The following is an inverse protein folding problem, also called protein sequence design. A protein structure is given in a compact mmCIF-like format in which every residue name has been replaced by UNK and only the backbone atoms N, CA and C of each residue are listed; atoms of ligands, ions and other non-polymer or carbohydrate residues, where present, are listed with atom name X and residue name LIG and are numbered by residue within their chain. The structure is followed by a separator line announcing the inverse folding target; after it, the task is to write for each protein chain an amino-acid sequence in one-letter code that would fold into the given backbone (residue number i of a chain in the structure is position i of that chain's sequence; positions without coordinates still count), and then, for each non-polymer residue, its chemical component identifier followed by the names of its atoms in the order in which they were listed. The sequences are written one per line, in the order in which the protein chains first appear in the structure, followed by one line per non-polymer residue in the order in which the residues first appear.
data_IF_833057157716
#
_entry.id   IF_833057157716
#
_cell.length_a   1.000
_cell.length_b   1.000
_cell.length_c   1.000
_cell.angle_alpha   90.00
_cell.angle_beta   90.00
_cell.angle_gamma   90.00
#
_symmetry.space_group_name_H-M   'P 1'
#
loop_
_entity.id
_entity.type
_entity.pdbx_description
1 polymer ?
#
# COMPACT_ATOMS: atom_id res chain seq x y z
N UNK A 1 -2.88 22.62 -11.77
CA UNK A 1 -4.16 21.41 -10.40
C UNK A 1 -5.29 21.21 -11.29
N UNK A 2 -5.81 19.92 -10.56
CA UNK A 2 -6.44 19.31 -10.49
C UNK A 2 -7.72 19.07 -9.28
N UNK A 3 -9.04 19.26 -9.63
CA UNK A 3 -9.79 19.00 -8.44
C UNK A 3 -10.29 17.38 -8.45
N UNK A 4 -9.69 16.57 -7.55
CA UNK A 4 -10.13 15.35 -7.51
C UNK A 4 -11.56 15.09 -7.53
N UNK A 5 -12.61 15.20 -6.66
CA UNK A 5 -13.54 15.22 -7.07
C UNK A 5 -14.25 15.20 -8.66
N UNK A 6 -13.54 15.88 -9.76
CA UNK A 6 -13.74 15.60 -10.88
C UNK A 6 -14.26 14.21 -10.84
N UNK A 7 -13.10 13.30 -10.51
CA UNK A 7 -13.11 11.69 -10.75
C UNK A 7 -14.16 11.18 -9.69
N UNK A 8 -13.83 11.37 -8.20
CA UNK A 8 -15.18 10.94 -7.53
C UNK A 8 -15.67 11.88 -6.01
N UNK A 9 -16.69 11.57 -5.56
CA UNK A 9 -17.29 12.71 -4.82
C UNK A 9 -16.12 13.13 -3.49
N UNK A 10 -15.91 11.41 -3.32
CA UNK A 10 -15.12 10.72 -1.97
C UNK A 10 -13.27 11.80 -1.82
N UNK A 11 -13.17 12.40 -2.92
CA UNK A 11 -12.01 12.89 -2.85
C UNK A 11 -12.24 14.55 -3.04
N UNK A 12 -13.27 14.96 -2.35
CA UNK A 12 -13.54 16.46 -2.52
C UNK A 12 -12.75 17.34 -1.56
N UNK A 13 -12.62 18.57 -1.87
CA UNK A 13 -11.38 18.93 -1.58
C UNK A 13 -10.26 18.45 -1.37
N UNK A 14 -9.49 17.74 -2.26
CA UNK A 14 -8.39 17.28 -2.70
C UNK A 14 -8.13 17.71 -3.41
N UNK A 15 -6.65 18.24 -4.20
CA UNK A 15 -6.37 19.18 -5.07
C UNK A 15 -4.81 18.19 -5.61
N UNK A 16 -4.38 17.65 -6.51
CA UNK A 16 -3.57 17.38 -7.48
C UNK A 16 -2.80 18.14 -8.40
N UNK A 17 -1.46 18.61 -8.06
CA UNK A 17 -0.57 19.16 -9.32
C UNK A 17 0.05 18.12 -9.87
N UNK A 18 -0.31 17.45 -10.73
CA UNK A 18 0.27 16.67 -11.88
C UNK A 18 1.99 16.76 -11.61
N UNK A 19 2.76 15.94 -12.14
CA UNK A 19 4.11 15.79 -11.92
C UNK A 19 4.66 16.60 -13.29
N UNK A 20 5.62 17.32 -13.53
CA UNK A 20 6.34 18.03 -14.77
C UNK A 20 7.82 17.82 -14.66
N UNK A 21 7.93 17.57 -15.82
CA UNK A 21 9.78 17.12 -16.17
C UNK A 21 10.57 16.17 -14.51
N UNK A 22 11.42 16.68 -14.27
CA UNK A 22 11.63 16.00 -12.97
C UNK A 22 11.21 16.36 -11.40
N UNK A 23 9.89 16.63 -11.13
CA UNK A 23 9.10 17.41 -10.14
C UNK A 23 7.87 15.77 -10.00
N UNK A 24 7.54 15.53 -8.78
CA UNK A 24 6.89 14.48 -8.06
C UNK A 24 5.21 15.25 -7.90
N UNK A 25 4.31 14.37 -8.07
CA UNK A 25 3.06 14.84 -8.07
C UNK A 25 3.14 15.84 -6.39
N UNK A 26 1.97 16.40 -6.20
CA UNK A 26 1.77 17.13 -4.74
C UNK A 26 0.47 16.99 -4.86
N UNK A 27 0.19 17.07 -3.53
CA UNK A 27 -1.36 17.22 -3.18
C UNK A 27 -1.96 18.06 -2.10
N UNK A 28 -2.93 18.84 -2.27
CA UNK A 28 -3.34 20.05 -1.39
C UNK A 28 -4.77 19.84 -1.00
N UNK A 29 -4.69 19.52 0.32
CA UNK A 29 -6.03 19.42 1.22
C UNK A 29 -6.35 20.73 2.17
N UNK A 30 -7.38 20.36 2.51
CA UNK A 30 -7.79 21.48 4.19
C UNK A 30 -7.97 23.30 3.30
N UNK A 31 -8.55 23.62 2.00
CA UNK A 31 -8.89 24.87 1.76
C UNK A 31 -7.38 25.42 1.52
N UNK A 32 -6.27 24.34 1.47
CA UNK A 32 -4.73 24.98 0.90
C UNK A 32 -3.90 24.62 2.04
N UNK A 33 -4.74 24.62 3.37
CA UNK A 33 -3.95 24.29 4.75
C UNK A 33 -2.80 23.48 4.81
N UNK A 34 -3.64 21.95 4.48
CA UNK A 34 -2.12 20.74 4.31
C UNK A 34 -1.80 20.84 2.55
N UNK A 35 -0.24 20.50 2.52
CA UNK A 35 0.46 20.31 1.61
C UNK A 35 0.83 18.79 1.96
N UNK A 36 1.36 17.45 0.49
CA UNK A 36 2.02 16.46 0.79
C UNK A 36 2.81 16.42 -0.35
N UNK A 37 3.96 16.62 0.15
CA UNK A 37 5.36 16.91 -0.56
C UNK A 37 5.55 18.44 -1.48
N UNK A 38 6.81 18.64 -2.08
CA UNK A 38 6.38 20.18 -3.12
C UNK A 38 6.74 19.96 -4.51
N UNK A 39 7.26 18.65 -4.68
CA UNK A 39 7.85 18.64 -5.57
C UNK A 39 8.92 19.47 -5.64
N UNK A 40 9.06 20.19 -7.30
CA UNK A 40 10.69 20.59 -7.57
C UNK A 40 10.27 21.18 -9.04
N UNK A 41 8.98 21.82 -9.10
CA UNK A 41 8.45 22.73 -10.27
C UNK A 41 8.18 24.31 -9.63
N UNK A 42 9.27 24.72 -10.49
CA UNK A 42 9.46 26.37 -10.66
C UNK A 42 8.16 26.94 -10.60
N UNK A 43 7.60 27.21 -10.00
CA UNK A 43 6.26 28.16 -10.49
C UNK A 43 4.65 27.57 -9.50
N UNK A 44 5.31 26.61 -9.03
CA UNK A 44 4.18 25.43 -8.11
C UNK A 44 3.49 26.71 -7.65
N UNK A 45 4.00 27.71 -6.68
CA UNK A 45 3.21 28.40 -5.67
C UNK A 45 2.60 29.05 -6.32
N UNK A 46 2.86 29.88 -7.73
CA UNK A 46 1.60 30.42 -8.28
C UNK A 46 0.43 30.06 -9.02
N UNK A 47 0.72 28.90 -9.32
CA UNK A 47 -0.48 27.97 -9.63
C UNK A 47 -1.10 27.83 -8.48
N UNK A 48 -0.77 27.60 -7.02
CA UNK A 48 -1.65 27.61 -5.65
C UNK A 48 -2.15 28.51 -5.55
N UNK A 49 -1.18 29.62 -5.56
CA UNK A 49 -1.97 30.67 -4.92
C UNK A 49 -3.27 31.49 -5.89
N UNK A 50 -3.41 31.08 -7.08
CA UNK A 50 -4.43 31.60 -8.09
C UNK A 50 -6.12 30.53 -7.65
N UNK A 51 -5.82 29.55 -6.33
CA UNK A 51 -6.79 28.94 -6.00
C UNK A 51 -6.83 29.00 -4.16
N UNK A 52 -5.77 29.00 -3.64
CA UNK A 52 -5.33 29.39 -2.30
C UNK A 52 -4.47 30.35 -1.70
N UNK A 53 -5.12 30.82 -0.42
CA UNK A 53 -4.03 31.83 0.30
C UNK A 53 -3.18 30.70 0.86
N UNK A 54 -1.33 30.87 0.18
CA UNK A 54 -0.52 29.52 0.69
C UNK A 54 -0.18 30.41 2.11
N UNK A 55 -0.21 31.58 2.71
CA UNK A 55 0.30 32.08 4.01
C UNK A 55 -0.81 31.61 5.02
N UNK A 56 -2.12 30.66 4.83
CA UNK A 56 -2.91 29.88 5.62
C UNK A 56 -2.62 28.49 5.73
N UNK A 57 -1.01 28.42 4.85
CA UNK A 57 -0.63 26.89 5.06
C UNK A 57 -0.35 26.36 6.58
N UNK A 58 -0.69 25.37 6.76
CA UNK A 58 -0.17 25.24 8.67
C UNK A 58 0.90 23.89 8.66
N UNK A 59 0.54 23.09 7.17
CA UNK A 59 1.24 21.38 7.60
C UNK A 59 1.58 21.07 6.37
N UNK A 60 2.79 20.70 6.57
CA UNK A 60 3.51 20.38 5.18
C UNK A 60 4.06 18.76 5.79
N UNK A 61 3.68 17.69 4.89
CA UNK A 61 4.12 16.49 4.75
C UNK A 61 5.34 16.45 3.90
N UNK A 62 6.33 15.53 4.10
CA UNK A 62 7.01 14.95 3.36
C UNK A 62 7.17 13.55 3.39
N UNK A 63 6.87 12.78 2.20
CA UNK A 63 6.82 11.47 2.37
C UNK A 63 7.90 11.03 1.68
N UNK A 64 9.32 11.76 1.73
CA UNK A 64 10.85 11.20 1.50
C UNK A 64 11.81 12.10 1.18
N UNK A 65 12.95 11.72 1.65
CA UNK A 65 14.10 12.78 1.10
C UNK A 65 14.58 13.56 -0.40
N UNK A 66 13.74 12.97 -1.28
CA UNK A 66 14.23 13.25 -2.76
C UNK A 66 14.03 14.46 -3.53
N UNK A 67 14.96 15.30 -3.79
CA UNK A 67 14.95 16.37 -4.52
C UNK A 67 13.54 17.10 -5.13
N UNK A 68 13.09 16.13 -5.98
CA UNK A 68 11.93 16.20 -6.67
C UNK A 68 10.33 16.06 -6.19
N UNK A 69 10.72 15.83 -4.67
CA UNK A 69 9.29 15.98 -3.26
C UNK A 69 9.45 17.06 -2.65
N UNK A 70 10.95 17.52 -2.29
CA UNK A 70 11.53 18.72 -1.34
C UNK A 70 11.77 20.18 -1.84
N UNK A 71 11.66 19.63 -3.20
CA UNK A 71 12.80 20.97 -4.02
C UNK A 71 11.71 22.38 -3.65
N UNK A 72 10.41 21.97 -3.71
CA UNK A 72 10.14 23.14 -3.73
C UNK A 72 9.97 24.02 -2.23
N UNK A 73 10.47 23.41 -0.97
CA UNK A 73 10.06 23.79 -0.09
C UNK A 73 10.84 25.16 0.23
N UNK A 74 12.01 25.59 -0.77
CA UNK A 74 12.98 27.08 -0.36
C UNK A 74 12.06 27.99 -0.73
N UNK A 75 11.10 27.81 -2.10
CA UNK A 75 9.99 28.80 -2.21
C UNK A 75 8.91 28.97 -1.59
N UNK A 76 8.32 27.83 -0.88
CA UNK A 76 7.58 27.69 -0.31
C UNK A 76 7.46 28.47 1.44
N UNK A 77 8.98 28.40 2.00
CA UNK A 77 8.75 29.50 2.94
C UNK A 77 8.94 30.41 2.61
N UNK A 78 9.20 31.14 1.20
CA UNK A 78 9.40 32.59 1.13
C UNK A 78 7.97 32.91 0.95
N UNK A 79 6.85 32.62 1.32
CA UNK A 79 5.55 32.44 1.46
C UNK A 79 4.69 32.29 2.47
N UNK A 80 4.90 31.43 3.32
CA UNK A 80 4.50 30.66 4.70
C UNK A 80 5.71 29.94 5.35
N UNK A 81 4.92 29.44 6.76
CA UNK A 81 5.74 28.68 7.59
C UNK A 81 5.07 27.55 8.53
N UNK A 82 4.48 26.54 7.28
CA UNK A 82 4.37 25.42 7.91
C UNK A 82 4.65 24.60 9.14
N UNK A 83 3.95 23.52 9.45
CA UNK A 83 4.88 23.09 10.43
C UNK A 83 4.86 21.48 9.36
N UNK A 84 6.30 21.08 9.18
CA UNK A 84 6.60 20.17 8.79
C UNK A 84 6.81 18.79 9.04
N UNK A 85 5.97 18.01 8.67
CA UNK A 85 6.06 16.24 9.29
C UNK A 85 6.51 15.29 8.52
N UNK A 86 8.17 15.06 8.83
CA UNK A 86 8.67 13.79 7.65
C UNK A 86 9.19 12.70 8.89
N UNK A 87 9.52 11.94 8.42
CA UNK A 87 10.47 10.91 8.98
C UNK A 87 11.77 11.43 9.39
N UNK A 88 12.42 11.01 10.42
CA UNK A 88 13.47 11.44 11.02
C UNK A 88 14.77 11.20 10.25
N UNK A 89 14.70 10.31 9.09
CA UNK A 89 15.95 10.08 8.50
C UNK A 89 15.37 10.60 7.27
N UNK A 90 14.23 10.77 6.99
CA UNK A 90 14.09 12.19 6.04
C UNK A 90 14.70 13.50 6.15
N UNK A 91 14.15 13.79 7.58
CA UNK A 91 15.09 15.32 7.87
C UNK A 91 16.89 15.47 8.11
N UNK A 92 16.70 14.20 8.59
CA UNK A 92 18.43 14.29 8.91
C UNK A 92 19.08 14.29 7.64
N UNK A 93 18.57 13.49 6.17
CA UNK A 93 18.96 13.69 4.93
C UNK A 93 18.78 15.23 4.44
N UNK A 94 17.76 16.05 4.42
CA UNK A 94 17.54 17.11 4.54
C UNK A 94 18.44 17.92 5.14
N UNK A 95 19.00 17.98 6.25
CA UNK A 95 19.55 18.64 7.19
C UNK A 95 20.98 18.87 6.96
N UNK A 96 21.39 17.34 5.99
CA UNK A 96 22.79 17.44 5.60
C UNK A 96 24.12 18.29 5.21
N UNK A 97 24.84 18.35 5.48
CA UNK A 97 25.50 19.47 4.67
C UNK A 97 26.40 19.13 4.04
N UNK A 98 26.35 19.76 2.63
CA UNK A 98 26.71 19.68 0.93
C UNK A 98 25.72 20.06 0.28
N UNK A 99 24.50 19.74 0.41
CA UNK A 99 23.67 19.56 -0.54
C UNK A 99 23.31 21.26 -1.00
N UNK A 100 23.11 21.71 -1.94
CA UNK A 100 22.79 22.81 -2.64
C UNK A 100 21.43 23.33 -1.93
N UNK A 101 20.64 22.03 -1.49
CA UNK A 101 19.40 22.45 -0.74
C UNK A 101 19.34 23.44 1.03
N UNK A 102 20.94 22.82 1.56
CA UNK A 102 21.35 23.38 2.64
C UNK A 102 20.80 24.96 2.46
N UNK A 103 21.65 25.82 1.61
CA UNK A 103 21.14 27.20 1.74
C UNK A 103 20.15 27.60 1.39
N UNK A 104 18.94 26.54 1.13
CA UNK A 104 17.33 26.97 1.07
C UNK A 104 17.00 26.87 2.32
N UNK A 105 17.45 25.68 3.27
CA UNK A 105 16.86 25.72 4.52
C UNK A 105 17.76 26.95 5.37
N UNK A 106 19.21 27.07 5.43
CA UNK A 106 19.92 27.90 5.88
C UNK A 106 18.94 29.40 5.62
N UNK A 107 18.59 29.52 4.29
CA UNK A 107 17.80 31.14 3.80
C UNK A 107 16.11 30.63 4.76
N UNK A 108 16.02 29.45 5.18
CA UNK A 108 14.76 29.46 5.67
C UNK A 108 14.86 29.90 7.26
N UNK A 109 16.00 29.77 7.58
CA UNK A 109 16.42 29.86 9.32
C UNK A 109 14.98 29.83 10.28
N UNK A 110 13.62 29.11 9.18
CA UNK A 110 12.68 29.03 9.61
C UNK A 110 11.76 27.71 10.03
N UNK A 111 12.56 26.38 10.02
CA UNK A 111 11.88 25.22 10.36
C UNK A 111 11.84 24.97 11.69
N UNK A 112 11.34 25.99 12.47
CA UNK A 112 10.95 25.97 13.80
C UNK A 112 9.94 25.06 14.13
N UNK A 113 9.26 24.77 13.46
CA UNK A 113 8.10 23.96 13.29
C UNK A 113 8.24 22.13 12.90
N UNK A 114 9.10 21.77 12.90
CA UNK A 114 8.92 20.19 12.45
C UNK A 114 8.69 19.25 13.54
N UNK A 115 7.73 18.74 13.23
CA UNK A 115 7.37 17.00 13.86
C UNK A 115 7.78 16.10 13.28
N UNK A 116 8.76 15.13 14.03
CA UNK A 116 9.13 13.95 13.93
C UNK A 116 8.32 12.91 13.36
N UNK A 117 7.64 12.07 12.67
CA UNK A 117 6.56 10.82 12.69
C UNK A 117 7.45 10.15 12.44
N UNK A 118 6.65 8.70 13.09
CA UNK A 118 7.41 7.33 13.18
C UNK A 118 6.38 6.29 12.91
N UNK A 119 5.14 6.65 12.38
CA UNK A 119 4.36 5.55 12.19
C UNK A 119 3.21 5.31 13.09
N UNK A 120 1.90 5.26 12.95
CA UNK A 120 0.95 5.33 13.62
C UNK A 120 -0.02 6.59 14.14
N UNK A 121 0.94 7.84 13.70
CA UNK A 121 0.56 8.99 14.25
C UNK A 121 -0.64 9.31 13.44
N UNK A 122 -1.61 10.00 13.97
CA UNK A 122 -3.04 10.96 13.02
C UNK A 122 -2.70 12.40 13.31
N UNK A 123 -2.90 12.44 11.70
CA UNK A 123 -3.30 14.36 12.10
C UNK A 123 -5.21 14.55 10.83
N UNK A 124 -5.19 15.51 11.79
CA UNK A 124 -6.68 16.37 10.78
C UNK A 124 -6.19 17.21 9.70
N UNK A 125 -6.81 16.97 8.25
CA UNK A 125 -6.73 17.76 7.27
C UNK A 125 -7.92 18.21 6.82
N UNK A 126 -8.41 18.78 6.92
CA UNK A 126 -9.92 19.09 6.50
C UNK A 126 -10.97 18.25 7.17
N UNK A 127 -11.76 17.15 6.22
CA UNK A 127 -12.60 16.10 6.39
C UNK A 127 -11.66 14.89 6.77
N UNK A 128 -10.32 14.88 6.20
CA UNK A 128 -9.85 13.87 6.37
C UNK A 128 -8.66 13.31 7.77
N UNK A 129 -8.88 12.02 8.08
CA UNK A 129 -8.20 11.86 8.89
C UNK A 129 -6.76 10.64 8.81
N UNK A 130 -5.67 11.79 8.39
CA UNK A 130 -4.44 10.72 7.93
C UNK A 130 -4.06 10.14 8.69
N UNK A 131 -3.41 8.98 8.38
CA UNK A 131 -2.74 7.98 9.40
C UNK A 131 -1.27 7.98 8.91
N UNK A 132 -0.24 8.23 9.40
CA UNK A 132 0.60 7.99 9.17
C UNK A 132 1.58 6.51 9.29
N UNK A 133 2.11 5.96 7.84
CA UNK A 133 2.51 4.72 7.82
C UNK A 133 3.49 4.94 7.51
N UNK A 134 4.86 4.00 8.13
CA UNK A 134 6.43 4.55 8.29
C UNK A 134 6.40 2.88 7.39
N UNK A 135 7.44 3.09 6.05
CA UNK A 135 7.47 2.54 5.19
C UNK A 135 8.60 2.85 4.30
N UNK A 136 9.59 2.39 5.05
CA UNK A 136 11.11 2.47 4.54
C UNK A 136 11.44 1.57 3.54
N UNK A 137 12.45 1.89 2.60
CA UNK A 137 12.80 1.24 1.38
C UNK A 137 13.09 1.69 0.30
N UNK A 138 12.74 2.52 -0.35
CA UNK A 138 13.07 3.08 -1.55
C UNK A 138 13.98 4.21 -0.80
N UNK A 139 13.46 5.00 0.55
CA UNK A 139 14.43 5.65 1.13
C UNK A 139 14.31 5.04 2.75
N UNK A 140 15.59 5.45 3.54
CA UNK A 140 15.04 5.04 4.79
C UNK A 140 13.85 5.92 5.54
N UNK A 141 13.38 7.09 5.20
CA UNK A 141 12.79 7.67 5.76
C UNK A 141 11.05 7.86 5.44
N UNK A 142 10.96 7.25 4.38
CA UNK A 142 9.54 7.17 3.63
C UNK A 142 8.65 6.62 4.99
N UNK A 143 7.72 7.62 4.73
CA UNK A 143 6.33 7.30 4.75
C UNK A 143 4.72 7.58 4.08
N UNK A 144 4.27 6.37 4.06
CA UNK A 144 2.69 6.59 3.63
C UNK A 144 1.69 7.27 3.94
N UNK A 145 0.79 8.00 3.93
CA UNK A 145 -0.26 8.91 4.38
C UNK A 145 -1.91 7.72 3.81
N UNK A 146 -2.65 7.21 5.04
CA UNK A 146 -3.88 6.86 4.76
C UNK A 146 -4.78 7.55 5.44
N UNK A 147 -6.00 7.57 4.60
CA UNK A 147 -7.15 7.98 4.99
C UNK A 147 -8.62 6.93 4.93
N UNK A 148 -8.89 6.65 6.47
CA UNK A 148 -9.68 5.13 6.45
C UNK A 148 -10.94 5.25 5.84
N UNK A 149 -11.39 6.25 6.35
CA UNK A 149 -13.33 6.53 6.00
C UNK A 149 -13.10 6.25 4.30
N UNK A 150 -12.31 6.98 3.02
CA UNK A 150 -13.07 6.92 1.73
C UNK A 150 -11.56 5.85 1.36
N UNK A 151 -10.46 5.09 2.31
CA UNK A 151 -9.59 4.44 2.00
C UNK A 151 -8.56 4.66 0.99
N UNK A 152 -8.07 6.22 1.36
CA UNK A 152 -7.48 7.01 -0.04
C UNK A 152 -5.74 6.75 0.58
N UNK A 153 -4.54 5.98 -0.08
CA UNK A 153 -3.03 5.90 0.22
C UNK A 153 -2.64 7.00 -0.43
N UNK A 154 -1.81 7.92 -0.10
CA UNK A 154 -1.10 8.50 -0.96
C UNK A 154 0.61 7.74 -0.31
N UNK A 155 0.79 7.47 -1.26
CA UNK A 155 1.88 6.57 -1.51
C UNK A 155 3.54 6.76 -1.13
N UNK A 156 3.58 8.19 -2.16
CA UNK A 156 4.84 8.31 -2.28
C UNK A 156 5.52 7.70 -3.36
N UNK A 157 6.73 7.53 -3.09
CA UNK A 157 7.54 7.01 -3.96
C UNK A 157 7.14 5.01 -3.79
N UNK A 158 6.89 4.24 -3.06
CA UNK A 158 6.38 3.26 -2.23
C UNK A 158 5.65 2.30 -3.17
N UNK A 159 4.34 2.87 -3.91
CA UNK A 159 3.71 2.35 -5.31
C UNK A 159 3.67 3.77 -6.33
N UNK A 160 3.92 3.06 -7.45
CA UNK A 160 3.68 3.95 -8.76
C UNK A 160 2.34 3.68 -9.62
N UNK A 161 1.83 4.53 -9.85
CA UNK A 161 0.58 4.10 -11.08
C UNK A 161 1.00 5.02 -12.34
N UNK A 162 1.23 4.05 -13.71
CA UNK A 162 1.46 4.50 -14.65
C UNK A 162 0.85 3.56 -15.95
N UNK A 163 0.37 3.97 -16.96
CA UNK A 163 -0.40 2.90 -18.18
C UNK A 163 0.90 3.08 -19.14
N UNK A 164 1.02 0.89 -19.41
CA UNK A 164 0.29 0.60 -19.33
C UNK A 164 1.07 -0.03 -18.32
N UNK A 165 0.15 -1.16 -17.26
CA UNK A 165 0.29 -1.77 -15.94
C UNK A 165 1.60 -2.20 -16.03
N UNK A 166 2.47 -2.52 -16.61
CA UNK A 166 3.68 -3.50 -17.15
C UNK A 166 4.76 -3.65 -16.56
N UNK A 167 5.53 -2.30 -16.20
CA UNK A 167 6.66 -2.42 -15.31
C UNK A 167 7.03 -1.36 -14.53
N UNK A 168 6.42 -1.33 -12.95
CA UNK A 168 6.90 -0.44 -11.89
C UNK A 168 6.82 -1.42 -10.77
N UNK A 169 7.82 -1.78 -10.71
CA UNK A 169 9.04 -1.82 -9.45
C UNK A 169 8.96 -1.03 -8.87
N UNK A 170 8.38 -0.70 -7.80
CA UNK A 170 9.03 -0.10 -6.46
C UNK A 170 10.47 -0.26 -6.15
N UNK A 171 11.15 0.51 -6.59
CA UNK A 171 12.98 0.50 -6.56
C UNK A 171 13.61 1.08 -4.98
N UNK A 172 14.29 0.73 -4.69
CA UNK A 172 14.99 1.41 -3.12
C UNK A 172 16.22 2.22 -4.25
N UNK A 173 16.34 3.23 -3.57
CA UNK A 173 17.63 3.77 -4.16
C UNK A 173 18.85 3.34 -3.74
N UNK A 174 19.33 3.65 -4.68
CA UNK A 174 20.91 2.63 -4.64
C UNK A 174 21.86 2.77 -2.93
N UNK A 175 21.88 4.09 -2.75
CA UNK A 175 22.47 4.51 -1.09
C UNK A 175 21.74 4.99 0.03
N UNK A 176 20.35 5.41 -0.63
CA UNK A 176 19.71 5.35 0.33
C UNK A 176 18.37 4.82 0.72
N UNK A 177 18.07 3.98 -0.07
CA UNK A 177 16.68 2.43 -0.16
C UNK A 177 17.84 1.36 0.60
N UNK A 178 16.78 0.36 0.68
CA UNK A 178 16.87 -1.18 0.87
C UNK A 178 15.79 -1.64 0.75
N UNK A 179 16.26 -2.84 -0.46
CA UNK A 179 15.02 -3.76 -0.93
C UNK A 179 14.25 -4.46 -0.53
N UNK A 180 15.17 -4.80 0.98
CA UNK A 180 14.60 -5.89 1.85
C UNK A 180 13.28 -4.92 2.57
N UNK A 181 13.73 -3.63 3.75
CA UNK A 181 12.80 -2.73 4.15
C UNK A 181 11.59 -2.54 2.96
N UNK A 182 11.70 -2.53 1.74
CA UNK A 182 11.32 -2.19 0.30
C UNK A 182 9.92 -3.24 0.64
N UNK A 183 10.49 -4.68 0.19
CA UNK A 183 9.64 -5.52 0.39
C UNK A 183 8.48 -5.58 1.52
N UNK A 184 8.97 -5.46 2.79
CA UNK A 184 8.37 -5.74 4.26
C UNK A 184 7.19 -4.52 4.35
N UNK A 185 7.65 -3.15 3.60
CA UNK A 185 6.66 -2.08 3.93
C UNK A 185 5.75 -2.70 2.68
N UNK A 186 5.59 -3.31 1.27
CA UNK A 186 4.40 -3.27 0.45
C UNK A 186 3.91 -4.35 1.38
N UNK A 187 4.39 -5.39 2.27
CA UNK A 187 3.52 -6.30 2.77
C UNK A 187 3.04 -5.66 3.94
N UNK A 188 3.36 -4.56 4.42
CA UNK A 188 2.76 -3.74 5.09
C UNK A 188 1.37 -3.04 4.50
N UNK A 189 1.47 -2.09 3.72
CA UNK A 189 0.65 -1.99 2.90
C UNK A 189 -0.87 -2.88 2.76
N UNK A 190 -0.42 -4.06 2.39
CA UNK A 190 -1.40 -5.32 1.94
C UNK A 190 -2.79 -5.13 3.17
N UNK A 191 -2.81 -5.18 3.99
CA UNK A 191 -3.78 -5.62 5.07
C UNK A 191 -4.90 -4.11 4.81
N UNK A 192 -4.41 -2.95 4.77
CA UNK A 192 -5.24 -1.66 3.94
C UNK A 192 -6.26 -2.07 2.84
N UNK A 193 -7.61 -1.44 2.84
CA UNK A 193 -8.31 -1.50 1.88
C UNK A 193 -8.17 -0.06 1.35
N UNK A 194 -7.86 -0.50 -0.18
CA UNK A 194 -7.31 1.12 -0.61
C UNK A 194 -7.98 1.33 -1.93
N UNK A 195 -9.13 1.96 -1.97
CA UNK A 195 -9.79 2.56 -3.24
C UNK A 195 -9.42 3.29 -4.06
N UNK A 196 -8.24 4.29 -3.71
CA UNK A 196 -7.84 5.45 -4.08
C UNK A 196 -6.49 5.40 -3.86
N UNK A 197 -5.66 5.27 -4.90
CA UNK A 197 -3.73 5.38 -4.74
C UNK A 197 -3.42 6.53 -5.03
N UNK A 198 -3.17 7.48 -4.62
CA UNK A 198 -2.76 8.70 -5.08
C UNK A 198 -0.68 8.90 -4.59
N UNK A 199 0.01 8.61 -5.90
CA UNK A 199 1.57 8.20 -5.61
C UNK A 199 2.01 9.34 -5.47
N UNK A 200 3.28 9.48 -5.75
CA UNK A 200 4.58 10.71 -6.31
C UNK A 200 4.64 10.88 -7.19
N UNK A 201 4.84 9.51 -8.27
CA UNK A 201 4.36 9.62 -10.02
C UNK A 201 3.48 8.56 -10.45
N UNK A 202 3.72 9.37 -11.75
CA UNK A 202 2.43 9.13 -12.49
C UNK A 202 1.13 9.25 -11.89
N UNK A 203 -0.41 8.56 -13.17
CA UNK A 203 -1.48 9.41 -12.93
C UNK A 203 -2.22 8.38 -11.45
N UNK A 204 -2.98 9.31 -10.70
CA UNK A 204 -3.71 8.44 -9.03
C UNK A 204 -4.35 7.42 -10.19
N UNK A 205 -4.77 6.69 -9.37
CA UNK A 205 -5.90 5.72 -9.97
C UNK A 205 -7.16 5.82 -8.91
N UNK A 206 -7.91 5.93 -9.22
CA UNK A 206 -9.28 6.15 -8.66
C UNK A 206 -10.41 4.95 -8.43
N UNK A 207 -9.81 3.81 -8.95
CA UNK A 207 -10.61 2.51 -8.26
C UNK A 207 -9.01 1.42 -7.91
N UNK A 208 -9.68 0.53 -7.25
CA UNK A 208 -8.90 -0.39 -7.09
C UNK A 208 -7.56 -0.42 -6.71
N UNK A 209 -7.04 0.65 -6.19
CA UNK A 209 -5.86 1.25 -5.65
C UNK A 209 -4.95 0.08 -4.86
N UNK A 210 -5.56 -0.90 -4.03
CA UNK A 210 -5.33 -2.13 -2.95
C UNK A 210 -4.46 -3.31 -4.60
N UNK A 211 -5.17 -2.79 -5.91
CA UNK A 211 -4.49 -4.04 -6.76
C UNK A 211 -2.96 -3.26 -7.15
N UNK A 212 -3.12 -2.12 -7.13
CA UNK A 212 -1.83 -1.74 -7.62
C UNK A 212 -0.67 -1.82 -6.17
N UNK A 213 -0.93 -1.59 -5.17
CA UNK A 213 -0.08 -2.11 -3.96
C UNK A 213 0.33 -3.59 -4.28
N UNK A 214 -0.75 -4.06 -4.16
CA UNK A 214 -0.48 -5.81 -4.61
C UNK A 214 0.61 -6.30 -5.54
N UNK A 215 0.11 -5.39 -6.84
CA UNK A 215 1.09 -5.65 -7.85
C UNK A 215 2.58 -5.32 -7.69
N UNK A 216 2.61 -3.98 -6.72
CA UNK A 216 4.17 -3.96 -6.56
C UNK A 216 4.93 -4.66 -5.93
N UNK A 217 3.93 -5.28 -4.34
CA UNK A 217 5.02 -6.34 -3.69
C UNK A 217 4.83 -7.30 -4.64
N UNK A 218 4.45 -8.12 -5.29
CA UNK A 218 4.38 -9.40 -5.87
C UNK A 218 5.75 -9.30 -6.95
N UNK A 219 5.59 -8.20 -7.79
CA UNK A 219 6.74 -7.90 -8.73
C UNK A 219 8.01 -7.92 -8.26
N UNK A 220 8.33 -6.81 -7.15
CA UNK A 220 9.33 -6.55 -6.16
C UNK A 220 10.07 -7.99 -5.66
N UNK A 221 9.19 -9.16 -5.02
CA UNK A 221 9.34 -9.96 -4.81
C UNK A 221 10.27 -11.05 -5.70
N UNK A 222 9.14 -10.97 -6.86
CA UNK A 222 9.81 -12.45 -7.85
C UNK A 222 10.80 -11.43 -8.74
N UNK A 223 11.05 -10.20 -8.41
CA UNK A 223 12.62 -9.47 -9.38
C UNK A 223 14.22 -10.06 -7.94
N UNK A 224 13.89 -10.55 -7.45
CA UNK A 224 14.38 -11.16 -6.02
C UNK A 224 14.34 -12.22 -5.65
N UNK A 225 13.68 -13.34 -5.81
CA UNK A 225 13.70 -14.74 -5.53
C UNK A 225 13.09 -15.34 -6.80
N UNK A 226 14.11 -17.04 -6.30
CA UNK A 226 13.93 -17.53 -7.56
C UNK A 226 12.78 -18.28 -7.66
N UNK A 227 11.94 -18.66 -6.73
CA UNK A 227 10.69 -18.98 -6.28
C UNK A 227 9.43 -18.04 -6.85
N UNK A 228 8.75 -18.74 -8.07
CA UNK A 228 7.45 -17.91 -8.52
C UNK A 228 6.32 -17.87 -8.01
N UNK A 229 6.07 -18.98 -7.22
CA UNK A 229 4.82 -19.34 -6.06
C UNK A 229 4.49 -18.20 -4.65
N UNK A 230 5.81 -18.30 -3.84
CA UNK A 230 6.12 -18.14 -2.47
C UNK A 230 5.48 -16.70 -2.90
N UNK A 231 5.66 -15.33 -3.45
CA UNK A 231 5.32 -14.30 -3.18
C UNK A 231 3.39 -14.19 -3.24
N UNK A 232 3.03 -15.07 -4.33
CA UNK A 232 1.37 -15.02 -3.85
C UNK A 232 1.13 -15.72 -2.90
N UNK A 233 1.39 -16.93 -2.48
CA UNK A 233 1.18 -17.79 -0.88
C UNK A 233 1.30 -16.39 0.16
N UNK A 234 2.61 -15.97 0.40
CA UNK A 234 2.78 -15.37 1.48
C UNK A 234 1.50 -13.32 1.33
N UNK A 235 1.55 -13.11 0.19
CA UNK A 235 0.77 -12.47 0.12
C UNK A 235 -0.81 -12.89 -0.24
N UNK A 236 -1.18 -13.84 -0.03
CA UNK A 236 -2.81 -14.61 0.00
C UNK A 236 -2.69 -14.52 1.78
N UNK A 237 -1.67 -15.16 2.14
CA UNK A 237 -2.24 -15.31 3.89
C UNK A 237 -1.66 -13.87 4.70
N UNK A 238 -1.14 -13.08 4.26
CA UNK A 238 -1.58 -11.35 4.50
C UNK A 238 -2.74 -11.05 4.50
N UNK A 239 -3.27 -11.09 2.85
CA UNK A 239 -4.50 -10.21 2.82
C UNK A 239 -5.65 -11.52 3.48
N UNK A 240 -5.57 -12.80 3.80
CA UNK A 240 -6.45 -13.46 4.37
C UNK A 240 -6.66 -13.00 6.18
N UNK A 241 -5.19 -12.93 6.72
CA UNK A 241 -4.98 -12.46 7.97
C UNK A 241 -5.83 -11.20 7.96
N UNK A 242 -5.80 -10.40 7.26
CA UNK A 242 -6.33 -8.97 7.12
C UNK A 242 -7.71 -9.02 6.69
N UNK A 243 -8.68 -10.03 6.83
CA UNK A 243 -10.32 -10.11 6.71
C UNK A 243 -10.24 -9.85 4.98
N UNK A 244 -9.01 -10.25 3.90
CA UNK A 244 -9.84 -9.71 2.79
C UNK A 244 -9.49 -10.85 2.10
N UNK A 245 -10.82 -11.77 1.82
CA UNK A 245 -10.47 -13.10 1.66
C UNK A 245 -10.60 -13.09 0.12
N UNK A 246 -11.49 -12.82 -0.44
CA UNK A 246 -11.53 -12.59 -1.98
C UNK A 246 -10.33 -12.25 -2.48
N UNK A 247 -9.23 -11.10 -2.13
CA UNK A 247 -8.40 -11.29 -2.72
C UNK A 247 -7.20 -12.02 -2.67
N UNK A 248 -7.11 -12.69 -1.07
CA UNK A 248 -6.54 -13.60 -1.39
C UNK A 248 -6.96 -14.91 -2.00
N UNK A 249 -7.57 -15.11 -2.69
CA UNK A 249 -8.40 -16.29 -3.23
C UNK A 249 -7.93 -15.83 -4.62
N UNK A 250 -7.46 -14.77 -5.17
CA UNK A 250 -7.18 -14.25 -6.26
C UNK A 250 -5.34 -14.71 -6.43
N UNK A 251 -4.52 -14.87 -5.43
CA UNK A 251 -2.99 -14.52 -5.01
C UNK A 251 -3.31 -16.34 -4.90
N UNK A 252 -3.78 -16.94 -4.29
CA UNK A 252 -3.93 -18.51 -4.42
C UNK A 252 -4.16 -18.86 -6.14
N UNK A 253 -5.08 -18.66 -6.96
CA UNK A 253 -5.03 -18.44 -8.22
C UNK A 253 -4.22 -18.00 -8.85
N UNK A 254 -3.40 -16.86 -8.99
CA UNK A 254 -2.40 -16.83 -9.80
C UNK A 254 -1.03 -17.86 -9.27
N UNK A 255 -1.17 -18.34 -7.79
CA UNK A 255 -0.05 -19.33 -7.48
C UNK A 255 -0.30 -20.80 -8.52
N UNK A 256 -1.76 -21.25 -8.36
CA UNK A 256 -2.20 -22.48 -8.75
C UNK A 256 -2.29 -21.96 -10.61
N UNK A 257 -1.89 -21.14 -11.21
CA UNK A 257 -1.69 -20.61 -12.55
C UNK A 257 -0.20 -21.43 -12.96
N UNK A 258 0.67 -21.23 -12.08
CA UNK A 258 2.41 -21.27 -11.86
C UNK A 258 1.87 -22.84 -11.80
N UNK A 259 1.61 -23.24 -10.82
CA UNK A 259 1.43 -24.91 -10.74
C UNK A 259 0.28 -25.22 -9.60
N UNK A 260 -0.69 -25.96 -11.08
CA UNK A 260 -2.06 -26.36 -10.52
C UNK A 260 -1.76 -27.56 -9.48
N UNK A 261 -0.74 -27.69 -9.36
CA UNK A 261 -0.50 -29.25 -7.92
C UNK A 261 -0.01 -28.94 -7.02
N UNK A 262 0.32 -27.44 -6.67
CA UNK A 262 0.97 -26.91 -5.31
C UNK A 262 -0.23 -26.88 -4.17
N UNK A 263 0.06 -27.91 -3.55
CA UNK A 263 -0.94 -28.56 -2.37
C UNK A 263 -1.08 -27.35 -1.42
N UNK A 264 0.00 -26.38 -1.02
CA UNK A 264 -0.17 -25.36 -0.02
C UNK A 264 -1.55 -24.33 -0.65
N UNK A 265 -1.28 -24.04 -1.99
CA UNK A 265 -2.52 -23.30 -2.53
C UNK A 265 -3.34 -23.82 -2.72
N UNK A 266 -3.63 -25.08 -2.82
CA UNK A 266 -5.24 -25.58 -3.08
C UNK A 266 -5.69 -25.96 -1.59
N UNK A 267 -4.57 -26.37 -0.68
CA UNK A 267 -5.06 -26.46 0.97
C UNK A 267 -6.03 -24.92 1.54
N UNK A 268 -5.08 -24.03 1.25
CA UNK A 268 -5.17 -22.51 1.59
C UNK A 268 -6.81 -21.81 1.00
N UNK A 269 -6.30 -22.29 -0.61
CA UNK A 269 -7.97 -21.55 -1.43
C UNK A 269 -9.14 -22.54 -0.70
N UNK A 270 -8.94 -24.17 -1.08
CA UNK A 270 -9.96 -24.61 -0.06
C UNK A 270 -10.86 -24.24 1.11
N UNK A 271 -9.31 -23.86 2.32
CA UNK A 271 -10.11 -23.23 3.57
C UNK A 271 -10.85 -22.05 3.12
N UNK A 272 -10.26 -21.27 2.67
CA UNK A 272 -10.76 -19.64 2.37
C UNK A 272 -12.39 -19.63 1.84
N UNK A 273 -12.44 -20.66 0.77
CA UNK A 273 -13.63 -21.05 0.27
C UNK A 273 -15.03 -21.29 1.47
N UNK A 274 -14.29 -21.93 1.72
CA UNK A 274 -14.82 -23.20 3.00
C UNK A 274 -15.35 -21.61 4.07
N UNK A 275 -14.43 -21.02 4.25
CA UNK A 275 -14.90 -19.59 5.57
C UNK A 275 -16.31 -19.00 4.57
N UNK A 276 -15.38 -18.63 2.90
CA UNK A 276 -16.70 -17.85 2.46
C UNK A 276 -17.94 -18.48 2.08
N UNK A 277 -18.36 -19.90 2.68
CA UNK A 277 -19.07 -20.98 1.96
C UNK A 277 -19.47 -21.30 0.73
N UNK A 278 -18.18 -20.67 0.00
CA UNK A 278 -18.08 -21.64 -1.53
C UNK A 278 -18.24 -22.96 -1.42
N UNK A 279 -18.73 -24.18 -1.41
CA UNK A 279 -18.26 -25.62 -0.26
C UNK A 279 -17.88 -26.24 -1.84
N UNK A 280 -19.01 -26.09 -2.77
CA UNK A 280 -18.74 -27.05 -3.84
C UNK A 280 -16.93 -26.79 -4.39
N UNK A 281 -16.39 -25.20 -4.80
CA UNK A 281 -15.39 -25.14 -4.59
C UNK A 281 -14.37 -25.55 -3.78
N UNK A 282 -14.53 -25.06 -2.45
CA UNK A 282 -13.83 -26.11 -1.65
C UNK A 282 -13.70 -27.46 -1.59
N UNK A 283 -14.88 -27.97 -1.94
CA UNK A 283 -14.54 -29.61 -2.65
C UNK A 283 -13.83 -29.74 -3.36
N UNK A 284 -13.96 -29.40 -4.46
CA UNK A 284 -13.08 -29.48 -5.76
C UNK A 284 -11.49 -29.55 -5.15
N UNK A 285 -11.13 -28.57 -4.45
CA UNK A 285 -9.97 -28.26 -4.49
C UNK A 285 -8.99 -29.40 -3.00
N UNK A 286 -9.95 -29.68 -2.28
CA UNK A 286 -9.60 -30.65 -1.59
C UNK A 286 -9.63 -32.10 -2.22
N UNK A 287 -10.25 -32.44 -3.20
CA UNK A 287 -10.44 -33.98 -3.92
C UNK A 287 -9.23 -33.81 -4.83
N UNK A 288 -8.96 -32.59 -5.28
CA UNK A 288 -7.36 -32.54 -6.34
C UNK A 288 -6.52 -33.28 -5.36
N UNK A 289 -6.17 -32.71 -4.19
CA UNK A 289 -5.27 -33.21 -3.38
C UNK A 289 -5.28 -34.44 -2.96
N UNK A 290 -6.13 -34.79 -2.23
CA UNK A 290 -6.67 -36.22 -2.19
C UNK A 290 -6.16 -37.12 -3.02
N UNK A 291 -6.39 -37.14 -4.55
CA UNK A 291 -6.13 -37.93 -5.28
C UNK A 291 -4.60 -38.20 -5.35
N UNK A 292 -3.64 -37.71 -4.55
CA UNK A 292 -2.07 -37.46 -4.69
C UNK A 292 -2.05 -37.98 -3.39
N UNK A 293 -2.39 -37.69 -2.08
CA UNK A 293 -2.09 -37.93 -0.75
C UNK A 293 -3.79 -37.92 -0.12
N UNK A 294 -3.81 -39.12 -0.44
CA UNK A 294 -4.90 -39.49 0.00
C UNK A 294 -5.48 -39.57 2.02
N UNK A 295 -4.08 -39.03 2.47
CA UNK A 295 -4.05 -39.33 3.89
C UNK A 295 -3.82 -37.73 4.43
N UNK A 296 -3.68 -36.92 3.48
CA UNK A 296 -3.35 -35.55 3.94
C UNK A 296 -4.87 -35.17 4.80
N UNK A 297 -4.28 -34.79 6.05
CA UNK A 297 -4.91 -34.74 7.13
C UNK A 297 -5.63 -32.57 7.02
N UNK A 298 -4.73 -32.23 6.87
CA UNK A 298 -5.52 -31.19 6.19
C UNK A 298 -6.74 -31.17 5.28
N UNK A 299 -6.47 -31.52 3.96
CA UNK A 299 -7.41 -32.04 3.27
C UNK A 299 -8.64 -32.66 2.96
N UNK A 300 -8.23 -33.90 4.26
CA UNK A 300 -9.17 -34.09 4.41
C UNK A 300 -10.36 -33.52 5.52
N UNK A 301 -9.72 -32.95 6.47
CA UNK A 301 -10.53 -31.80 7.30
C UNK A 301 -11.25 -31.06 6.70
N UNK A 302 -10.47 -30.27 5.59
CA UNK A 302 -10.94 -29.52 4.88
C UNK A 302 -12.42 -29.60 3.86
N UNK A 303 -12.53 -30.88 3.59
CA UNK A 303 -13.37 -31.86 2.45
C UNK A 303 -14.51 -31.96 3.97
N UNK A 304 -13.99 -32.37 4.67
CA UNK A 304 -15.09 -33.09 5.98
C UNK A 304 -15.79 -31.83 6.20
N UNK A 305 -15.62 -30.64 6.18
CA UNK A 305 -15.88 -29.25 6.47
C UNK A 305 -17.03 -28.82 5.23
N UNK A 306 -16.46 -28.88 3.74
CA UNK A 306 -17.34 -28.34 3.03
C UNK A 306 -18.02 -29.55 2.89
N UNK A 307 -18.06 -30.73 3.15
CA UNK A 307 -19.38 -31.50 2.79
C UNK A 307 -20.52 -31.18 3.67
N UNK A 308 -19.90 -30.81 5.22
CA UNK A 308 -21.36 -30.33 6.39
C UNK A 308 -21.63 -29.25 6.01
N UNK A 309 -20.92 -28.51 5.35
CA UNK A 309 -21.22 -26.98 4.81
C UNK A 309 -22.23 -27.13 3.57
N UNK A 310 -22.54 -28.16 2.71
CA UNK A 310 -23.22 -28.67 2.14
C UNK A 310 -24.43 -29.99 2.65
N UNK A 311 -24.28 -29.70 4.04
CA UNK A 311 -25.43 -30.83 4.45
C UNK A 311 -25.34 -32.50 4.36
N UNK A 312 -23.89 -32.64 3.54
CA UNK A 312 -23.34 -33.98 3.10
C UNK A 312 -22.88 -34.70 4.16
N UNK A 313 -23.80 -34.70 5.29
CA UNK A 313 -23.23 -35.13 6.49
C UNK A 313 -22.64 -36.73 6.83
N UNK A 314 -23.50 -37.78 6.30
CA UNK A 314 -22.97 -38.96 6.46
C UNK A 314 -21.60 -38.96 4.99
N UNK A 315 -21.60 -38.69 4.43
CA UNK A 315 -20.37 -38.64 3.39
C UNK A 315 -19.26 -37.52 4.40
N UNK A 316 -19.48 -36.84 4.78
CA UNK A 316 -18.38 -36.07 5.71
C UNK A 316 -18.12 -37.23 6.97
N UNK A 317 -18.50 -37.82 7.88
CA UNK A 317 -18.33 -38.77 8.37
C UNK A 317 -17.99 -40.03 8.21
N UNK A 318 -18.10 -40.38 6.91
CA UNK A 318 -17.62 -41.61 6.38
C UNK A 318 -15.85 -41.58 6.37
N UNK A 319 -15.57 -40.27 6.24
CA UNK A 319 -13.93 -39.40 5.88
C UNK A 319 -13.46 -40.41 6.70
N UNK A 320 -12.14 -40.99 6.67
CA UNK A 320 -11.10 -41.29 7.03
C UNK A 320 -10.22 -40.20 7.97
N UNK A 321 -10.97 -40.76 9.72
CA UNK A 321 -10.05 -40.10 10.35
C UNK A 321 -10.55 -38.66 10.83
N UNK A 322 -11.80 -38.09 10.13
CA UNK A 322 -12.38 -37.17 10.27
C UNK A 322 -13.54 -37.20 10.93
N UNK A 323 -14.19 -38.16 11.83
CA UNK A 323 -15.26 -38.24 12.70
C UNK A 323 -14.48 -38.30 14.21
N UNK A 324 -13.53 -38.29 14.00
CA UNK A 324 -12.43 -38.79 15.20
C UNK A 324 -12.20 -37.45 15.73
N UNK A 325 -11.18 -36.23 14.66
CA UNK A 325 -10.68 -35.52 14.56
C UNK A 325 -11.47 -34.33 15.20
N UNK A 326 -13.18 -34.16 14.18
CA UNK A 326 -14.08 -33.35 14.96
C UNK A 326 -14.39 -33.37 16.48
N UNK A 327 -14.30 -34.62 16.98
CA UNK A 327 -15.05 -34.87 18.73
C UNK A 327 -13.51 -34.64 20.02
N UNK A 328 -12.12 -34.37 19.17
CA UNK A 328 -11.65 -33.65 19.74
C UNK A 328 -11.17 -32.08 19.75
N UNK A 329 -12.16 -31.78 18.83
CA UNK A 329 -12.21 -30.60 19.01
C UNK A 329 -13.20 -29.54 19.36
N UNK A 330 -13.93 -30.68 20.11
CA UNK A 330 -15.48 -30.20 21.06
C UNK A 330 -14.91 -29.97 22.23
#
# INVERSE_FOLDING_TARGET
MIHLTEYDPCLEGIWWVPETGMSSNVYVLDEGRTMIDTGNYYGLLHELSDEFDISLMERLFLTHCHFDHVGGMGELFDWCNPQVLAHRDTLGFINFKGVPFMKIMEKAGRVEKVVQVRGGEKFEAGPYLLEVIATPGHTRGDICLYEHHNRILFSGDMVFVSPPMENYLADADQKLGDMKELIASLGRLLPYQVDFLLPGHGHPAFADGGAYVLNAYLETRKSKEDDTIKPYLDAARILGDAGQPGRALECYNMALLADPANFEALVYKGATLTELQHYDEALECFEKILKFAPNLEEAVMGKGFALLGLGRTEEALGLPGFAAKLREMR
#
